data_IF_923005380351
#
_entry.id   IF_923005380351
#
_cell.length_a   1.000
_cell.length_b   1.000
_cell.length_c   1.000
_cell.angle_alpha   90.00
_cell.angle_beta   90.00
_cell.angle_gamma   90.00
#
_symmetry.space_group_name_H-M   'P 1'
#
loop_
_entity.id
_entity.type
_entity.pdbx_description
1 polymer ?
#
# COMPACT_ATOMS: atom_id res chain seq x y z
N UNK A 1 5.19 -22.60 17.19
CA UNK A 1 6.82 -22.64 18.00
C UNK A 1 7.51 -24.04 17.42
N UNK A 2 6.74 -24.88 17.51
CA UNK A 2 7.61 -26.58 17.24
C UNK A 2 7.55 -26.82 15.46
N UNK A 3 6.48 -26.15 15.11
CA UNK A 3 7.01 -26.25 13.32
C UNK A 3 8.05 -25.40 12.71
N UNK A 4 8.25 -23.95 13.49
CA UNK A 4 8.83 -22.60 13.33
C UNK A 4 10.76 -23.87 13.42
N UNK A 5 10.76 -24.15 14.68
CA UNK A 5 11.85 -25.20 15.32
C UNK A 5 12.30 -26.32 14.11
N UNK A 6 11.18 -27.60 13.90
CA UNK A 6 11.60 -28.77 13.11
C UNK A 6 12.08 -28.25 11.80
N UNK A 7 11.45 -26.98 11.09
CA UNK A 7 11.81 -26.91 9.28
C UNK A 7 13.04 -25.90 9.66
N UNK A 8 13.28 -24.87 10.98
CA UNK A 8 14.56 -24.24 10.56
C UNK A 8 15.36 -24.65 11.31
N UNK A 9 15.44 -25.40 12.52
CA UNK A 9 16.95 -26.54 12.66
C UNK A 9 17.56 -27.26 11.71
N UNK A 10 16.47 -28.07 11.15
CA UNK A 10 16.51 -29.42 10.52
C UNK A 10 17.40 -28.98 9.10
N UNK A 11 16.53 -28.13 8.13
CA UNK A 11 17.26 -27.37 6.82
C UNK A 11 18.09 -27.04 7.44
N UNK A 12 18.28 -25.88 8.31
CA UNK A 12 20.16 -24.84 8.68
C UNK A 12 20.67 -25.70 8.59
N UNK A 13 20.83 -26.94 9.17
CA UNK A 13 21.79 -28.36 9.09
C UNK A 13 22.28 -28.70 8.06
N UNK A 14 21.22 -29.38 7.65
CA UNK A 14 21.03 -30.29 5.90
C UNK A 14 22.26 -29.48 4.97
N UNK A 15 21.48 -28.23 4.95
CA UNK A 15 21.82 -27.21 3.94
C UNK A 15 23.45 -26.77 4.26
N UNK A 16 23.85 -26.64 5.59
CA UNK A 16 25.22 -26.21 6.35
C UNK A 16 26.05 -27.54 5.79
N UNK A 17 25.61 -28.54 6.18
CA UNK A 17 26.92 -29.76 5.52
C UNK A 17 26.72 -29.64 4.30
N UNK A 18 25.78 -29.35 3.16
CA UNK A 18 26.05 -30.10 2.24
C UNK A 18 26.63 -29.28 1.30
N UNK A 19 26.70 -27.70 1.87
CA UNK A 19 27.26 -26.33 1.09
C UNK A 19 28.52 -25.90 1.86
N UNK A 20 28.85 -26.86 2.91
CA UNK A 20 30.19 -26.88 4.15
C UNK A 20 30.16 -25.11 4.23
N UNK A 21 29.51 -24.59 5.07
CA UNK A 21 29.29 -23.28 5.39
C UNK A 21 27.64 -22.94 6.53
N UNK A 22 28.14 -21.60 7.45
CA UNK A 22 26.74 -21.36 8.22
C UNK A 22 25.62 -21.03 7.21
N UNK A 23 24.57 -21.32 6.74
CA UNK A 23 23.48 -21.29 6.00
C UNK A 23 22.26 -21.79 6.89
N UNK A 24 21.26 -20.32 6.94
CA UNK A 24 19.88 -20.34 7.35
C UNK A 24 18.84 -20.60 6.65
N UNK A 25 18.09 -21.89 6.60
CA UNK A 25 16.92 -21.66 6.36
C UNK A 25 15.75 -21.69 7.57
N UNK A 26 14.10 -21.27 6.78
CA UNK A 26 13.52 -21.69 7.75
C UNK A 26 12.04 -21.02 6.97
N UNK A 27 10.99 -21.39 7.98
CA UNK A 27 9.64 -20.91 7.33
C UNK A 27 8.97 -19.96 7.00
N UNK A 28 9.75 -18.60 7.68
CA UNK A 28 9.80 -17.72 7.07
C UNK A 28 10.72 -16.42 6.29
N UNK A 29 11.81 -16.99 6.77
CA UNK A 29 12.83 -16.52 6.27
C UNK A 29 13.01 -16.91 4.48
N UNK A 30 13.07 -18.41 4.27
CA UNK A 30 13.70 -18.66 3.51
C UNK A 30 12.23 -18.58 2.27
N UNK A 31 10.81 -18.21 2.36
CA UNK A 31 10.36 -17.72 1.80
C UNK A 31 10.42 -16.40 1.18
N UNK A 32 10.68 -15.35 2.13
CA UNK A 32 10.82 -14.02 2.57
C UNK A 32 11.82 -13.77 1.27
N UNK A 33 13.27 -14.51 1.45
CA UNK A 33 14.14 -14.28 0.36
C UNK A 33 13.84 -14.89 -0.87
N UNK A 34 12.92 -15.61 -1.16
CA UNK A 34 12.60 -16.25 -2.09
C UNK A 34 12.26 -15.14 -3.24
N UNK A 35 10.52 -14.13 -2.84
CA UNK A 35 10.08 -12.99 -3.40
C UNK A 35 11.29 -12.31 -3.24
N UNK A 36 11.98 -11.52 -2.89
CA UNK A 36 13.45 -10.49 -2.96
C UNK A 36 13.99 -11.68 -4.24
N UNK A 37 14.29 -13.03 -4.61
CA UNK A 37 15.14 -13.36 -5.36
C UNK A 37 14.38 -13.30 -6.70
N UNK A 38 12.79 -13.72 -6.69
CA UNK A 38 11.73 -13.67 -7.54
C UNK A 38 11.92 -12.49 -8.57
N UNK A 39 12.09 -11.15 -7.27
CA UNK A 39 11.40 -9.93 -7.89
C UNK A 39 13.03 -9.78 -8.81
N UNK A 40 13.77 -9.95 -8.33
CA UNK A 40 15.28 -9.62 -9.01
C UNK A 40 15.61 -10.53 -10.34
N UNK A 41 14.76 -11.37 -10.23
CA UNK A 41 15.07 -12.58 -11.61
C UNK A 41 14.26 -11.59 -12.44
N UNK A 42 12.83 -11.38 -12.18
CA UNK A 42 11.62 -10.97 -13.39
C UNK A 42 12.89 -9.32 -13.74
N UNK A 43 12.96 -8.37 -12.96
CA UNK A 43 13.44 -7.07 -13.21
C UNK A 43 15.06 -7.64 -14.38
N UNK A 44 15.37 -9.00 -13.67
CA UNK A 44 16.82 -8.92 -14.68
C UNK A 44 16.84 -9.50 -15.77
N UNK A 45 15.63 -10.41 -15.99
CA UNK A 45 15.22 -10.92 -17.28
C UNK A 45 14.22 -10.14 -18.52
N UNK A 46 13.64 -8.73 -17.77
CA UNK A 46 13.25 -7.92 -18.24
C UNK A 46 13.63 -7.66 -19.68
N UNK A 47 13.28 -7.92 -20.02
CA UNK A 47 13.46 -7.40 -21.83
C UNK A 47 12.47 -6.23 -22.15
N UNK A 48 12.89 -5.49 -22.34
CA UNK A 48 11.76 -3.72 -22.26
C UNK A 48 11.88 -4.00 -24.23
N UNK A 49 10.17 -4.15 -24.64
CA UNK A 49 9.56 -3.81 -25.71
C UNK A 49 9.01 -2.67 -26.79
N UNK A 50 9.60 -2.08 -27.43
CA UNK A 50 8.80 -0.73 -27.86
C UNK A 50 7.07 -1.27 -28.33
N UNK A 51 6.69 -0.34 -27.58
CA UNK A 51 4.83 -0.30 -28.01
C UNK A 51 4.40 1.53 -28.51
N UNK A 52 3.59 1.77 -28.95
CA UNK A 52 2.77 2.93 -29.96
C UNK A 52 1.81 2.95 -29.34
N UNK A 53 1.40 4.45 -28.76
CA UNK A 53 -0.05 4.87 -28.76
C UNK A 53 -0.18 6.27 -29.64
N UNK A 54 -2.06 6.18 -30.51
CA UNK A 54 -1.91 7.48 -31.03
C UNK A 54 -2.55 8.34 -29.97
N UNK A 55 -2.03 9.35 -30.03
CA UNK A 55 -2.73 10.22 -29.10
C UNK A 55 -3.45 11.60 -29.89
N UNK A 56 -4.26 11.88 -29.30
CA UNK A 56 -5.18 13.35 -30.30
C UNK A 56 -5.49 14.29 -29.24
N UNK A 57 -4.96 15.29 -29.81
CA UNK A 57 -5.28 16.73 -28.75
C UNK A 57 -6.20 17.41 -29.53
N UNK A 58 -7.88 17.08 -28.98
CA UNK A 58 -8.62 17.63 -29.87
C UNK A 58 -9.61 19.05 -29.13
N UNK A 59 -10.33 20.26 -29.80
CA UNK A 59 -10.52 21.00 -28.84
C UNK A 59 -12.16 20.70 -29.48
N UNK A 60 -13.47 20.72 -28.76
CA UNK A 60 -14.78 21.00 -28.42
C UNK A 60 -15.15 22.76 -27.35
N UNK A 61 -15.73 23.20 -28.40
CA UNK A 61 -16.08 24.56 -27.74
C UNK A 61 -15.29 25.23 -26.53
N UNK A 62 -14.17 25.18 -27.12
CA UNK A 62 -12.80 25.89 -26.56
C UNK A 62 -12.40 24.66 -25.38
N UNK A 63 -13.17 23.80 -24.86
CA UNK A 63 -12.61 22.63 -24.03
C UNK A 63 -11.37 21.88 -25.41
N UNK A 64 -10.22 21.77 -24.52
CA UNK A 64 -8.92 20.86 -25.12
C UNK A 64 -9.59 19.63 -24.03
N UNK A 65 -9.02 18.06 -24.97
CA UNK A 65 -9.32 17.24 -24.55
C UNK A 65 -8.23 16.38 -25.29
N UNK A 66 -7.57 15.39 -24.19
CA UNK A 66 -6.98 14.12 -24.86
C UNK A 66 -7.28 12.93 -25.06
N UNK A 67 -7.61 12.47 -26.15
CA UNK A 67 -8.02 11.20 -26.50
C UNK A 67 -6.41 10.27 -26.67
N UNK A 68 -6.61 9.24 -26.14
CA UNK A 68 -5.57 7.99 -26.46
C UNK A 68 -6.33 7.17 -27.28
N UNK A 69 -5.66 6.33 -27.93
CA UNK A 69 -5.96 5.21 -28.50
C UNK A 69 -6.20 3.76 -27.49
N UNK A 70 -7.15 3.33 -27.74
CA UNK A 70 -8.03 1.94 -26.57
C UNK A 70 -6.04 0.80 -26.85
N UNK A 71 -5.92 0.53 -27.60
CA UNK A 71 -5.01 -0.75 -27.98
C UNK A 71 -3.56 -0.10 -28.12
N UNK A 72 -2.94 -0.86 -27.65
CA UNK A 72 -1.56 0.01 -28.35
C UNK A 72 -1.01 -1.02 -29.61
N UNK A 73 -0.12 -0.04 -30.16
CA UNK A 73 0.54 -0.87 -31.61
C UNK A 73 1.69 -1.57 -30.89
N UNK A 74 2.15 -2.84 -31.51
CA UNK A 74 3.38 -3.55 -31.36
C UNK A 74 4.45 -2.80 -32.54
N UNK A 75 4.02 -2.21 -33.32
CA UNK A 75 4.85 -1.64 -34.34
C UNK A 75 4.83 0.05 -34.94
N UNK A 76 5.38 1.01 -35.09
CA UNK A 76 5.82 2.19 -35.62
C UNK A 76 4.90 2.45 -36.46
N UNK A 77 4.76 1.95 -37.76
CA UNK A 77 4.52 1.50 -39.44
C UNK A 77 2.87 1.44 -38.70
N UNK A 78 2.54 0.60 -38.13
CA UNK A 78 0.77 0.85 -37.55
C UNK A 78 0.24 1.56 -36.93
N UNK A 79 1.07 2.38 -36.27
CA UNK A 79 0.87 3.48 -35.18
C UNK A 79 0.86 4.45 -36.36
N UNK A 80 1.78 5.14 -37.10
CA UNK A 80 1.80 6.09 -38.27
C UNK A 80 0.46 5.87 -39.02
N UNK A 81 0.39 4.82 -39.74
CA UNK A 81 -1.04 5.00 -40.25
C UNK A 81 -2.19 5.04 -39.98
N UNK A 82 -2.72 4.43 -38.24
CA UNK A 82 -3.72 4.64 -38.03
C UNK A 82 -3.41 6.21 -37.32
N UNK A 83 -2.21 6.85 -36.98
CA UNK A 83 -2.30 8.35 -36.88
C UNK A 83 -3.05 9.21 -38.01
N UNK A 84 -2.18 8.75 -39.53
CA UNK A 84 -2.56 9.66 -40.67
C UNK A 84 -4.07 8.98 -41.10
N UNK A 85 -4.53 8.03 -41.00
CA UNK A 85 -6.09 7.73 -40.70
C UNK A 85 -6.85 8.33 -40.22
N UNK A 86 -6.33 9.12 -39.18
CA UNK A 86 -7.40 10.00 -37.81
C UNK A 86 -7.40 11.21 -38.28
N UNK A 87 -5.87 11.86 -38.83
CA UNK A 87 -6.13 13.35 -39.11
C UNK A 87 -6.34 13.32 -40.55
N UNK A 88 -6.53 12.28 -41.67
CA UNK A 88 -7.26 12.29 -42.79
C UNK A 88 -9.03 12.70 -42.29
N UNK A 89 -9.79 11.80 -41.61
CA UNK A 89 -11.08 11.73 -40.62
C UNK A 89 -11.14 13.62 -40.43
N UNK A 90 -10.53 14.24 -39.85
CA UNK A 90 -10.33 15.86 -39.14
C UNK A 90 -11.18 15.83 -38.08
N UNK A 91 -12.28 14.50 -37.75
CA UNK A 91 -12.87 15.16 -36.63
C UNK A 91 -13.10 13.30 -35.90
N UNK A 92 -13.62 13.76 -34.47
CA UNK A 92 -13.75 12.51 -33.84
C UNK A 92 -15.23 12.64 -32.76
N UNK A 93 -16.08 11.42 -32.93
CA UNK A 93 -17.23 11.25 -32.51
C UNK A 93 -17.02 10.66 -31.16
N UNK A 94 -17.86 11.26 -29.85
CA UNK A 94 -17.71 10.95 -28.60
C UNK A 94 -19.09 9.51 -28.92
N UNK A 95 -18.36 8.10 -28.55
CA UNK A 95 -19.26 7.23 -28.75
C UNK A 95 -19.72 6.82 -27.29
N UNK A 96 -19.47 7.39 -25.67
CA UNK A 96 -20.09 7.42 -24.77
C UNK A 96 -19.69 8.13 -23.62
N UNK A 97 -20.83 8.78 -22.96
CA UNK A 97 -20.41 9.70 -21.83
C UNK A 97 -20.74 9.40 -20.67
N UNK A 98 -20.08 9.48 -19.33
CA UNK A 98 -20.32 8.40 -18.52
C UNK A 98 -19.89 9.42 -17.36
N UNK A 99 -20.59 10.37 -16.49
CA UNK A 99 -20.60 10.84 -15.22
C UNK A 99 -20.64 9.66 -14.15
N UNK A 100 -19.30 9.49 -13.26
CA UNK A 100 -19.58 8.74 -12.33
C UNK A 100 -18.98 9.71 -10.60
N UNK A 101 -19.97 10.46 -9.57
CA UNK A 101 -19.80 10.76 -8.40
C UNK A 101 -19.43 9.77 -7.58
N UNK A 102 -17.66 9.86 -7.69
CA UNK A 102 -17.56 9.18 -6.57
C UNK A 102 -16.79 9.59 -4.88
N UNK A 103 -17.50 8.85 -3.97
CA UNK A 103 -16.78 9.08 -2.65
C UNK A 103 -15.60 8.39 -2.46
N UNK A 104 -14.43 9.22 -1.84
CA UNK A 104 -13.35 8.49 -1.28
C UNK A 104 -13.07 8.48 0.43
N UNK A 105 -13.56 7.29 1.12
CA UNK A 105 -13.55 7.89 2.58
C UNK A 105 -12.65 8.11 3.14
N UNK A 106 -11.70 8.23 4.31
CA UNK A 106 -10.82 8.66 5.08
C UNK A 106 -10.04 7.38 4.72
N UNK A 107 -8.72 6.84 5.09
CA UNK A 107 -7.96 5.74 5.41
C UNK A 107 -8.28 5.47 6.90
N UNK A 108 -7.94 3.75 6.50
CA UNK A 108 -8.08 3.71 8.30
C UNK A 108 -7.29 3.87 8.82
N UNK A 109 -7.53 3.76 10.28
CA UNK A 109 -6.47 3.71 11.52
C UNK A 109 -5.16 2.93 11.44
N UNK A 110 -4.08 3.19 11.88
CA UNK A 110 -2.82 2.42 12.23
C UNK A 110 -3.15 0.88 12.88
N UNK A 111 -2.32 -0.17 12.25
CA UNK A 111 -1.55 -1.07 12.57
C UNK A 111 -0.25 -1.18 12.65
N UNK A 112 0.42 -1.80 12.91
CA UNK A 112 1.90 -2.07 13.02
C UNK A 112 2.56 -1.75 11.49
N UNK A 113 2.21 -2.49 11.12
CA UNK A 113 2.61 -2.82 9.79
C UNK A 113 2.63 -1.69 8.67
N UNK A 114 1.22 -0.65 8.30
CA UNK A 114 0.78 0.24 7.76
C UNK A 114 1.29 1.22 8.87
N UNK A 115 1.57 1.94 9.99
CA UNK A 115 2.50 2.55 10.72
C UNK A 115 4.14 2.35 9.86
N UNK A 116 4.58 1.21 10.08
CA UNK A 116 6.07 0.89 9.09
C UNK A 116 6.08 1.50 7.59
N UNK A 117 5.05 1.36 6.88
CA UNK A 117 4.99 1.25 6.04
C UNK A 117 5.11 3.16 5.50
N UNK A 118 4.17 3.72 6.47
CA UNK A 118 4.04 4.85 6.25
C UNK A 118 5.08 5.81 6.91
N UNK A 119 5.97 5.20 7.98
CA UNK A 119 7.00 5.70 8.56
C UNK A 119 8.42 5.77 7.80
N UNK A 120 8.37 4.82 6.98
CA UNK A 120 9.22 4.35 5.53
C UNK A 120 9.13 5.41 4.59
N UNK A 121 8.09 5.23 4.30
CA UNK A 121 7.82 6.11 2.85
C UNK A 121 8.10 7.86 3.53
N UNK A 122 7.72 8.27 4.52
CA UNK A 122 7.65 9.78 5.08
C UNK A 122 9.14 10.18 5.47
N UNK A 123 9.97 9.19 6.68
CA UNK A 123 10.99 9.18 7.32
C UNK A 123 12.22 8.45 7.28
N UNK A 124 11.96 7.14 5.85
CA UNK A 124 13.10 6.54 6.05
C UNK A 124 13.29 5.38 6.91
N UNK A 125 12.90 4.98 8.04
CA UNK A 125 12.62 4.77 9.05
C UNK A 125 12.82 3.07 8.71
N UNK A 126 13.44 2.05 9.26
CA UNK A 126 13.38 0.86 9.26
C UNK A 126 11.90 0.30 10.01
N UNK A 127 11.45 -0.94 9.93
CA UNK A 127 10.26 -1.58 10.53
C UNK A 127 10.72 -1.33 12.04
N UNK A 128 12.06 -2.11 12.31
CA UNK A 128 12.18 -2.16 13.73
C UNK A 128 12.46 -0.80 14.50
N UNK A 129 12.78 0.27 13.61
CA UNK A 129 13.30 1.90 13.63
C UNK A 129 11.48 2.10 14.61
N UNK A 130 10.85 1.86 13.94
CA UNK A 130 9.41 2.62 13.85
C UNK A 130 8.53 1.57 14.71
N UNK A 131 9.12 0.22 14.95
CA UNK A 131 8.26 -0.51 16.46
C UNK A 131 9.39 0.06 17.39
N UNK A 132 10.32 0.36 17.36
CA UNK A 132 10.95 0.56 19.06
C UNK A 132 10.35 1.97 19.64
N UNK A 133 10.57 3.36 18.33
CA UNK A 133 9.70 4.19 18.53
C UNK A 133 8.29 3.73 19.66
N UNK A 134 7.70 3.23 18.44
CA UNK A 134 5.82 3.15 19.02
C UNK A 134 5.84 2.42 19.99
N UNK A 135 6.72 1.53 20.25
CA UNK A 135 7.01 0.81 22.08
C UNK A 135 7.08 1.68 22.81
N UNK A 136 8.14 2.45 23.20
CA UNK A 136 8.34 3.36 23.68
C UNK A 136 7.44 4.23 23.92
N UNK A 137 6.54 4.96 22.70
CA UNK A 137 5.30 5.63 23.03
C UNK A 137 4.07 4.74 23.64
N UNK A 138 4.15 3.56 23.68
CA UNK A 138 3.23 2.93 24.41
C UNK A 138 3.17 2.80 25.95
N UNK A 139 4.93 2.44 26.39
CA UNK A 139 5.35 1.84 27.57
C UNK A 139 5.47 3.60 28.60
N UNK A 140 5.58 4.59 27.57
CA UNK A 140 4.87 5.77 28.38
C UNK A 140 3.49 6.11 28.09
N UNK A 141 2.60 5.54 28.04
CA UNK A 141 1.54 5.35 27.89
C UNK A 141 0.75 6.47 26.73
N UNK A 142 1.55 7.19 25.95
CA UNK A 142 1.49 8.22 25.09
C UNK A 142 0.33 7.71 23.72
N UNK A 143 0.34 5.95 23.61
CA UNK A 143 -0.22 5.71 22.41
C UNK A 143 -0.31 4.31 23.05
N UNK A 144 -1.54 3.51 22.30
CA UNK A 144 -2.21 2.41 22.38
C UNK A 144 -1.54 1.20 21.87
N UNK A 145 -1.62 0.08 22.69
CA UNK A 145 -0.48 -1.37 21.79
C UNK A 145 -0.15 -1.46 20.33
N UNK A 146 1.38 -1.21 20.35
CA UNK A 146 1.91 -0.80 18.85
C UNK A 146 1.61 -2.36 18.23
N UNK A 147 1.62 -3.60 18.17
CA UNK A 147 1.56 -4.60 18.18
C UNK A 147 0.38 -5.04 17.45
N UNK A 148 -0.70 -4.47 17.23
CA UNK A 148 -1.49 -4.97 16.53
C UNK A 148 -1.24 -5.10 14.96
N UNK A 149 -2.41 -6.22 14.48
CA UNK A 149 -3.11 -6.22 13.81
C UNK A 149 -3.83 -5.33 13.11
N UNK A 150 -4.89 -4.79 13.87
CA UNK A 150 -6.05 -4.36 13.39
C UNK A 150 -5.84 -2.60 13.14
N UNK A 151 -6.56 -2.61 12.23
CA UNK A 151 -6.85 -0.98 11.83
C UNK A 151 -8.03 -0.32 12.09
N UNK A 152 -8.74 -1.15 12.83
CA UNK A 152 -10.46 -1.00 13.22
C UNK A 152 -10.30 0.00 15.06
N UNK A 153 -11.07 0.09 15.37
CA UNK A 153 -11.53 0.45 16.84
C UNK A 153 -12.97 0.28 16.91
N UNK A 154 -13.16 0.06 18.35
CA UNK A 154 -14.65 -0.59 18.75
C UNK A 154 -15.12 0.14 18.97
N UNK A 155 -16.95 0.25 19.40
CA UNK A 155 -17.67 1.15 19.71
C UNK A 155 -17.01 2.15 20.85
N UNK A 156 -17.23 1.82 21.66
CA UNK A 156 -16.68 2.14 23.10
C UNK A 156 -15.29 2.83 23.25
N UNK A 157 -14.66 2.54 22.25
CA UNK A 157 -12.96 2.97 22.10
C UNK A 157 -13.34 4.75 21.30
N UNK A 158 -14.48 4.41 20.15
CA UNK A 158 -14.84 5.51 19.51
C UNK A 158 -15.18 6.52 20.33
N UNK A 159 -16.44 6.19 21.33
CA UNK A 159 -17.21 7.18 22.37
C UNK A 159 -15.47 7.97 23.05
N UNK A 160 -14.76 7.22 23.75
CA UNK A 160 -13.44 8.95 24.25
C UNK A 160 -12.71 8.98 23.41
N UNK A 161 -12.62 9.22 21.46
CA UNK A 161 -11.97 9.97 20.61
C UNK A 161 -12.26 11.38 20.66
N UNK A 162 -13.41 12.04 21.11
CA UNK A 162 -13.58 13.22 21.27
C UNK A 162 -12.38 13.75 22.50
N UNK A 163 -12.98 13.32 23.32
CA UNK A 163 -11.70 13.78 24.56
C UNK A 163 -10.58 13.74 24.41
N UNK A 164 -9.89 12.61 23.91
CA UNK A 164 -8.60 12.44 23.39
C UNK A 164 -8.31 13.47 22.47
N UNK A 165 -9.15 14.11 21.69
CA UNK A 165 -8.82 14.92 20.83
C UNK A 165 -8.66 16.37 21.69
N UNK A 166 -9.43 16.54 22.23
CA UNK A 166 -9.75 17.83 23.23
C UNK A 166 -8.60 17.87 24.31
N UNK A 167 -7.88 16.67 24.82
CA UNK A 167 -6.66 16.85 25.39
C UNK A 167 -5.18 17.50 24.47
N UNK A 168 -5.12 16.58 23.27
CA UNK A 168 -4.06 16.92 22.29
C UNK A 168 -4.36 18.44 22.04
N UNK A 169 -5.28 19.07 22.01
CA UNK A 169 -5.68 20.55 21.72
C UNK A 169 -6.04 20.63 20.44
N UNK A 170 -7.06 19.53 19.63
CA UNK A 170 -7.44 19.53 18.32
C UNK A 170 -8.77 19.23 18.75
N UNK A 171 -9.17 21.03 18.19
CA UNK A 171 -10.74 21.12 17.85
C UNK A 171 -11.38 20.17 16.75
N UNK A 172 -12.62 19.52 17.55
CA UNK A 172 -13.52 18.99 15.92
C UNK A 172 -14.14 20.20 14.96
N UNK A 173 -13.38 20.64 14.42
CA UNK A 173 -13.68 21.03 12.89
C UNK A 173 -14.74 20.10 11.62
N UNK A 174 -15.39 18.94 12.06
CA UNK A 174 -16.25 18.13 11.41
C UNK A 174 -17.39 17.17 12.56
N UNK A 175 -18.16 16.10 12.25
CA UNK A 175 -17.80 15.57 12.94
C UNK A 175 -16.98 14.01 12.83
N UNK A 176 -17.10 13.32 13.92
CA UNK A 176 -16.04 11.94 13.68
C UNK A 176 -16.41 10.63 12.63
N UNK A 177 -16.04 10.46 12.13
CA UNK A 177 -15.89 9.87 10.65
C UNK A 177 -15.93 8.37 11.63
N UNK A 178 -16.98 7.60 11.23
CA UNK A 178 -17.03 6.22 11.98
C UNK A 178 -16.08 4.77 11.13
N UNK A 179 -15.80 5.41 9.87
CA UNK A 179 -14.92 4.04 8.52
C UNK A 179 -14.01 2.95 9.38
N UNK A 180 -13.75 3.44 10.38
CA UNK A 180 -12.55 3.06 10.97
C UNK A 180 -13.11 2.06 12.25
N UNK A 181 -14.47 2.02 12.56
CA UNK A 181 -15.35 1.92 13.85
C UNK A 181 -16.00 0.24 13.22
N UNK A 182 -15.86 -0.46 13.87
CA UNK A 182 -16.48 -1.98 13.54
C UNK A 182 -15.78 -3.12 14.68
N UNK A 183 -16.74 -3.34 15.57
CA UNK A 183 -16.24 -4.57 16.64
C UNK A 183 -15.76 -5.61 16.27
N UNK A 184 -16.69 -6.31 15.30
CA UNK A 184 -16.26 -7.59 14.60
C UNK A 184 -14.78 -7.45 14.11
N UNK A 185 -13.98 -6.18 13.64
CA UNK A 185 -13.21 -6.27 12.82
C UNK A 185 -11.60 -5.90 13.79
N UNK A 186 -12.12 -5.60 15.09
CA UNK A 186 -10.74 -5.77 15.96
C UNK A 186 -10.41 -6.71 16.46
N UNK A 187 -9.17 -6.95 16.29
CA UNK A 187 -8.52 -8.62 16.62
C UNK A 187 -8.36 -8.32 18.27
N UNK A 188 -7.36 -8.85 18.77
CA UNK A 188 -6.65 -9.30 20.32
C UNK A 188 -6.52 -7.83 20.86
N UNK A 189 -6.31 -6.62 19.95
CA UNK A 189 -5.73 -5.20 19.60
C UNK A 189 -6.62 -4.23 18.93
N UNK A 190 -6.88 -2.85 19.15
CA UNK A 190 -7.58 -2.46 18.11
C UNK A 190 -6.21 -1.21 17.80
N UNK A 191 -6.77 -0.67 16.50
CA UNK A 191 -5.74 0.42 16.37
C UNK A 191 -4.89 1.36 17.02
N UNK A 192 -4.00 1.46 16.58
CA UNK A 192 -2.68 1.85 17.29
C UNK A 192 -3.43 3.76 17.23
N UNK A 193 -3.55 4.17 18.25
CA UNK A 193 -4.19 5.62 18.43
C UNK A 193 -3.25 6.30 19.49
N UNK A 194 -3.40 7.79 19.35
CA UNK A 194 -3.35 8.50 21.01
C UNK A 194 -4.19 7.93 22.15
N UNK A 195 -3.45 8.47 23.15
CA UNK A 195 -4.59 8.03 24.68
C UNK A 195 -4.49 9.74 25.16
N UNK A 196 -3.85 10.65 24.75
CA UNK A 196 -4.44 12.04 24.95
C UNK A 196 -2.80 12.24 26.58
N UNK A 197 -2.61 10.81 26.75
CA UNK A 197 -1.20 11.42 27.93
C UNK A 197 -0.18 11.98 27.15
N UNK A 198 0.45 12.89 27.90
CA UNK A 198 1.67 13.50 27.43
C UNK A 198 3.22 13.05 27.96
#
# INVERSE_FOLDING_TARGET
>A
SEADWLVGINASRALSIARKGGYSLGRVQTPTLAMVCRRYLENKNFSSVPYWRVNALVEKEGIHLKAISTNNFDNEVSAQTALSALHSQGRLAVSSLTRKVGTTPPPLLYDLTTLQKEANRKYGFSAEKTLSIAQSLYEKKVATYPRTGSRYISEDVFEEVSAILGMLGEGLTAPLNRHSVDNGKVTDHHAIIPTGEK
#
